data_IF_370180728495
#
_entry.id   IF_370180728495
#
_cell.length_a   1.000
_cell.length_b   1.000
_cell.length_c   1.000
_cell.angle_alpha   90.00
_cell.angle_beta   90.00
_cell.angle_gamma   90.00
#
_symmetry.space_group_name_H-M   'P 1'
#
loop_
_entity.id
_entity.type
_entity.pdbx_description
1 polymer ?
#
# COMPACT_ATOMS: atom_id res chain seq x y z
N UNK A 1 -10.47 -11.11 -9.69
CA UNK A 1 -9.37 -10.73 -9.81
C UNK A 1 -9.53 -9.55 -8.89
N UNK A 2 -8.46 -9.16 -7.60
CA UNK A 2 -7.94 -8.31 -7.47
C UNK A 2 -6.69 -7.57 -7.24
N UNK A 3 -6.86 -6.15 -7.23
CA UNK A 3 -5.59 -5.10 -8.16
C UNK A 3 -5.66 -4.46 -6.78
N UNK A 4 -3.96 -4.32 -6.52
CA UNK A 4 -3.56 -2.75 -6.03
C UNK A 4 -2.93 -1.50 -6.49
N UNK A 5 -2.94 -0.56 -6.91
CA UNK A 5 -2.52 0.15 -7.22
C UNK A 5 -1.51 1.22 -5.89
N UNK A 6 -0.60 0.76 -5.61
CA UNK A 6 0.26 1.57 -5.12
C UNK A 6 0.17 3.09 -5.59
N UNK A 7 0.34 3.85 -4.69
CA UNK A 7 -0.63 5.17 -5.33
C UNK A 7 -2.11 5.71 -4.50
N UNK A 8 -2.07 7.26 -5.18
CA UNK A 8 -3.58 7.95 -4.80
C UNK A 8 -4.14 8.23 -5.79
N UNK A 9 -5.36 8.85 -5.73
CA UNK A 9 -6.58 10.08 -6.76
C UNK A 9 -5.68 10.78 -6.95
N UNK A 10 -4.90 11.54 -6.79
CA UNK A 10 -4.15 12.98 -6.92
C UNK A 10 -2.99 12.37 -7.81
N UNK A 11 -2.53 11.58 -8.22
CA UNK A 11 -1.83 11.06 -9.50
C UNK A 11 -2.89 10.80 -10.44
N UNK A 12 -2.55 11.56 -11.87
CA UNK A 12 -3.35 11.50 -12.88
C UNK A 12 -3.15 10.16 -13.71
N UNK A 13 -2.12 9.62 -13.22
CA UNK A 13 -1.97 8.18 -14.01
C UNK A 13 -2.48 7.03 -13.42
N UNK A 14 -2.46 7.06 -11.70
CA UNK A 14 -3.07 6.22 -11.23
C UNK A 14 -4.18 5.70 -11.18
N UNK A 15 -4.76 7.23 -10.98
CA UNK A 15 -6.80 7.78 -11.41
C UNK A 15 -6.89 6.97 -12.93
N UNK A 16 -6.83 7.30 -14.16
CA UNK A 16 -6.86 6.75 -15.17
C UNK A 16 -6.40 5.43 -15.20
N UNK A 17 -6.06 4.90 -14.63
CA UNK A 17 -5.30 3.16 -14.85
C UNK A 17 -6.58 2.71 -13.62
N UNK A 18 -7.01 2.80 -12.83
CA UNK A 18 -7.85 2.83 -11.74
C UNK A 18 -9.21 2.51 -12.38
N UNK A 19 -9.65 3.45 -13.43
CA UNK A 19 -10.83 3.70 -14.06
C UNK A 19 -10.99 2.78 -15.42
N UNK A 20 -9.62 2.82 -15.56
CA UNK A 20 -9.91 1.25 -16.92
C UNK A 20 -9.82 0.55 -16.84
N UNK A 21 -9.44 0.03 -14.88
CA UNK A 21 -9.77 -1.05 -14.72
C UNK A 21 -10.80 -1.81 -13.70
N UNK A 22 -11.61 -0.76 -13.74
CA UNK A 22 -12.76 -0.76 -12.79
C UNK A 22 -13.68 -0.64 -14.20
N UNK A 23 -13.42 -0.01 -15.54
CA UNK A 23 -14.41 0.07 -16.61
C UNK A 23 -14.84 -1.73 -17.30
N UNK A 24 -13.61 -2.32 -16.92
CA UNK A 24 -13.22 -3.97 -16.91
C UNK A 24 -13.60 -4.59 -16.38
N UNK A 25 -14.42 -4.30 -15.04
CA UNK A 25 -15.29 -5.20 -14.18
C UNK A 25 -14.45 -5.67 -12.69
N UNK A 26 -12.71 -4.78 -12.98
CA UNK A 26 -11.83 -5.47 -12.00
C UNK A 26 -12.26 -4.74 -10.79
N UNK A 27 -11.81 -5.51 -9.98
CA UNK A 27 -12.11 -5.02 -8.14
C UNK A 27 -10.24 -4.40 -7.97
N UNK A 28 -10.41 -2.75 -7.77
CA UNK A 28 -9.04 -2.38 -7.66
C UNK A 28 -9.30 -1.21 -6.81
N UNK A 29 -8.32 -0.97 -6.30
CA UNK A 29 -8.07 -0.34 -5.05
C UNK A 29 -6.79 0.07 -5.08
N UNK A 30 -7.17 1.63 -4.22
CA UNK A 30 -5.60 2.18 -4.02
C UNK A 30 -5.09 1.68 -2.68
N UNK A 31 -3.86 1.33 -2.95
CA UNK A 31 -2.86 1.73 -1.20
C UNK A 31 -2.02 2.57 -1.10
N UNK A 32 -2.80 4.15 -0.71
CA UNK A 32 -2.38 5.08 -0.73
C UNK A 32 -2.03 5.50 0.28
N UNK A 33 -0.37 5.16 0.91
CA UNK A 33 0.43 5.14 2.00
C UNK A 33 0.36 6.60 2.99
N UNK A 34 -0.24 7.48 2.28
CA UNK A 34 -0.67 8.59 3.35
C UNK A 34 -1.72 7.95 4.20
N UNK A 35 -2.14 7.37 3.92
CA UNK A 35 -3.51 7.01 4.90
C UNK A 35 -3.16 5.96 6.00
N UNK A 36 -1.73 5.33 5.96
CA UNK A 36 -1.14 4.28 6.97
C UNK A 36 -0.64 5.05 7.90
N UNK A 37 -0.58 4.69 8.67
CA UNK A 37 -1.07 3.99 10.13
C UNK A 37 -2.37 4.17 10.47
N UNK A 38 -3.08 5.11 10.31
CA UNK A 38 -4.33 6.36 10.93
C UNK A 38 -5.57 5.83 10.31
N UNK A 39 -5.91 5.32 9.08
CA UNK A 39 -6.78 5.33 8.42
C UNK A 39 -6.78 4.12 7.64
N UNK A 40 -6.00 3.56 6.56
CA UNK A 40 -5.15 2.60 6.33
C UNK A 40 -4.50 1.19 7.18
N UNK A 41 -5.03 -0.02 7.59
CA UNK A 41 -4.24 -0.52 8.42
C UNK A 41 -3.72 -1.66 7.80
N UNK A 42 -2.60 -2.06 7.85
CA UNK A 42 -1.79 -3.33 7.32
C UNK A 42 -1.58 -4.93 8.19
N UNK A 43 -1.87 -5.22 7.91
CA UNK A 43 -1.18 -6.45 9.44
C UNK A 43 -0.77 -7.70 8.26
N UNK A 44 0.52 -8.28 8.34
CA UNK A 44 0.90 -8.92 7.56
C UNK A 44 2.20 -9.98 8.11
N UNK A 45 2.16 -10.71 8.05
CA UNK A 45 3.01 -11.98 8.30
C UNK A 45 4.01 -11.97 7.26
N UNK A 46 5.38 -11.91 7.22
CA UNK A 46 6.28 -11.79 6.52
C UNK A 46 6.56 -13.59 5.79
N UNK A 47 6.53 -14.47 6.71
CA UNK A 47 6.64 -15.77 6.64
C UNK A 47 5.96 -16.48 5.74
N UNK A 48 4.34 -16.48 6.49
CA UNK A 48 3.54 -17.15 5.21
C UNK A 48 2.81 -16.44 4.27
N UNK A 49 3.08 -15.01 4.25
CA UNK A 49 2.55 -13.96 3.63
C UNK A 49 1.69 -13.86 3.84
N UNK A 50 0.96 -14.29 4.32
CA UNK A 50 -0.36 -13.92 5.06
C UNK A 50 -0.92 -12.69 6.13
N UNK A 51 -2.22 -12.06 6.00
CA UNK A 51 -2.24 -10.71 6.59
C UNK A 51 -3.65 -10.13 5.76
N UNK A 52 -3.84 -8.95 5.79
CA UNK A 52 -4.78 -8.13 5.20
C UNK A 52 -4.63 -6.80 5.30
N UNK A 53 -5.44 -5.86 4.43
CA UNK A 53 -5.45 -4.61 4.16
C UNK A 53 -7.10 -4.41 4.92
N UNK A 54 -7.41 -3.02 5.73
CA UNK A 54 -8.57 -2.72 6.38
C UNK A 54 -8.10 -1.47 5.38
N UNK A 55 -9.55 -0.83 4.93
CA UNK A 55 -9.59 0.23 4.17
C UNK A 55 -10.29 1.24 5.02
N UNK A 56 -9.86 2.73 5.42
CA UNK A 56 -10.88 4.09 5.32
C UNK A 56 -11.79 3.59 5.80
N UNK A 57 -13.01 2.90 4.70
CA UNK A 57 -14.00 2.80 4.80
C UNK A 57 -14.33 1.61 5.53
N UNK A 58 -13.93 0.57 6.46
CA UNK A 58 -13.81 -0.49 7.00
C UNK A 58 -13.83 -1.78 5.92
N UNK A 59 -13.61 -1.43 4.65
CA UNK A 59 -13.31 -3.00 4.10
C UNK A 59 -12.32 -3.51 4.37
N UNK A 60 -12.37 -5.21 4.23
CA UNK A 60 -11.08 -5.65 4.67
C UNK A 60 -10.44 -6.58 3.57
N UNK A 61 -9.44 -6.48 3.13
CA UNK A 61 -9.02 -7.65 1.46
C UNK A 61 -8.12 -8.54 2.81
N UNK A 62 -8.19 -9.42 2.32
CA UNK A 62 -6.83 -10.59 2.55
C UNK A 62 -6.06 -10.33 1.63
N UNK A 63 -4.55 -10.28 1.93
CA UNK A 63 -3.53 -10.09 1.20
C UNK A 63 -3.33 -11.34 0.04
N UNK A 64 -4.06 -12.52 0.50
CA UNK A 64 -4.00 -13.78 -0.44
C UNK A 64 -4.91 -13.58 -2.01
N UNK A 65 -6.04 -12.78 -1.20
CA UNK A 65 -6.90 -12.84 -2.51
C UNK A 65 -6.17 -11.56 -3.65
N UNK A 66 -5.52 -10.94 -3.38
CA UNK A 66 -4.67 -9.97 -4.31
C UNK A 66 -4.01 -10.40 -5.17
N UNK A 67 -4.31 -10.38 -6.73
CA UNK A 67 -3.55 -10.73 -7.67
C UNK A 67 -2.22 -9.71 -8.20
N UNK A 68 -2.34 -9.15 -7.83
CA UNK A 68 -1.57 -8.08 -8.53
C UNK A 68 -1.10 -6.98 -7.95
N UNK A 69 -0.52 -6.34 -7.54
CA UNK A 69 -0.18 -4.91 -6.98
C UNK A 69 0.87 -4.18 -8.20
N UNK A 70 0.26 -3.02 -8.41
CA UNK A 70 1.39 -2.08 -9.69
C UNK A 70 1.89 -0.88 -9.01
N UNK A 71 2.96 -0.74 -8.90
CA UNK A 71 3.94 0.12 -8.47
C UNK A 71 3.67 1.43 -9.14
N UNK A 72 2.74 2.84 -8.34
CA UNK A 72 2.95 4.09 -9.21
C UNK A 72 3.51 5.27 -8.70
N UNK A 73 3.60 5.39 -7.49
CA UNK A 73 4.05 6.13 -6.56
C UNK A 73 4.49 6.30 -5.13
N UNK A 74 5.30 5.82 -4.05
CA UNK A 74 5.30 6.09 -2.74
C UNK A 74 5.03 7.69 -2.50
N UNK A 75 4.28 7.43 -1.44
CA UNK A 75 4.05 9.31 -0.60
C UNK A 75 3.98 9.12 0.73
N UNK A 76 4.87 8.60 1.28
CA UNK A 76 5.08 8.32 2.63
C UNK A 76 4.21 7.67 3.50
N UNK A 77 4.60 8.34 5.01
CA UNK A 77 3.18 7.21 5.77
C UNK A 77 2.90 8.56 6.57
N UNK A 78 1.59 8.43 7.22
CA UNK A 78 0.84 9.67 8.17
C UNK A 78 0.72 9.42 9.34
N UNK A 79 2.19 9.53 10.50
CA UNK A 79 2.00 9.37 12.02
C UNK A 79 1.45 10.69 12.08
N UNK A 80 0.65 10.80 12.87
CA UNK A 80 -0.13 12.02 13.79
C UNK A 80 0.66 12.62 14.87
N UNK A 81 0.95 13.77 14.84
CA UNK A 81 1.76 14.21 16.11
C UNK A 81 1.48 13.45 17.18
N UNK A 82 2.30 13.50 18.07
CA UNK A 82 2.66 13.05 19.09
C UNK A 82 3.24 13.88 20.31
N UNK A 83 2.68 13.72 21.76
CA UNK A 83 3.17 14.79 22.67
C UNK A 83 4.49 14.33 22.90
N UNK A 84 5.42 13.33 23.05
CA UNK A 84 6.63 12.99 22.84
C UNK A 84 7.43 13.13 20.97
N UNK A 85 8.00 13.63 21.66
CA UNK A 85 8.90 13.67 19.63
C UNK A 85 9.47 12.63 19.63
N UNK A 86 10.14 11.82 20.63
CA UNK A 86 10.83 10.50 20.55
C UNK A 86 9.66 9.15 19.74
N UNK A 87 8.74 9.06 20.69
CA UNK A 87 7.73 8.08 20.03
C UNK A 87 7.23 8.57 18.38
N UNK A 88 7.04 9.79 17.92
CA UNK A 88 6.68 9.97 17.23
C UNK A 88 7.78 9.78 15.88
N UNK A 89 9.20 10.35 16.14
CA UNK A 89 9.83 8.96 15.20
C UNK A 89 10.20 7.29 15.60
N UNK A 90 9.53 7.15 16.53
CA UNK A 90 9.59 5.29 16.46
C UNK A 90 8.74 4.72 15.64
N UNK A 91 7.19 5.89 15.69
CA UNK A 91 6.22 5.45 15.19
C UNK A 91 6.60 5.68 13.70
N UNK A 92 7.03 7.11 13.38
CA UNK A 92 7.46 7.11 11.19
C UNK A 92 8.29 5.81 11.22
N UNK A 93 9.24 5.70 11.96
CA UNK A 93 10.25 4.72 11.10
C UNK A 93 9.61 3.12 11.54
N UNK A 94 8.95 2.52 12.50
CA UNK A 94 8.58 1.86 12.49
C UNK A 94 7.42 1.26 11.31
N UNK A 95 6.29 2.37 10.64
CA UNK A 95 5.57 2.82 9.83
C UNK A 95 6.38 2.40 8.26
N UNK A 96 7.07 3.40 8.16
CA UNK A 96 8.19 3.34 6.74
C UNK A 96 8.64 1.74 6.99
N UNK A 97 9.34 1.16 8.13
CA UNK A 97 9.85 -0.33 7.86
C UNK A 97 9.30 -1.68 7.66
N UNK A 98 7.81 -1.36 8.16
CA UNK A 98 6.67 -2.11 7.90
C UNK A 98 6.64 -2.06 6.16
N UNK A 99 6.56 -0.96 5.56
CA UNK A 99 5.85 -0.96 4.38
C UNK A 99 6.92 -1.48 3.17
N UNK A 100 8.27 -0.74 3.62
CA UNK A 100 9.18 -1.37 3.00
C UNK A 100 9.48 -3.22 2.70
N UNK A 101 9.01 -3.38 3.66
CA UNK A 101 9.32 -4.68 3.85
C UNK A 101 7.76 -5.41 3.36
N UNK A 102 6.75 -4.87 3.74
CA UNK A 102 5.79 -5.72 2.83
C UNK A 102 5.72 -5.40 1.54
N UNK A 103 6.75 -4.40 0.89
CA UNK A 103 6.88 -3.76 -0.73
C UNK A 103 7.97 -4.53 -0.92
N UNK A 104 9.15 -5.67 -0.75
CA UNK A 104 9.96 -5.87 -0.63
C UNK A 104 9.71 -7.49 -0.77
N UNK A 105 8.09 -8.16 0.46
CA UNK A 105 8.07 -9.32 0.12
C UNK A 105 7.33 -10.13 -0.97
N UNK A 106 6.55 -9.06 -2.04
CA UNK A 106 5.80 -9.97 -2.71
C UNK A 106 5.89 -9.91 -4.17
N UNK A 107 7.72 -9.93 -4.61
CA UNK A 107 8.00 -9.43 -6.72
C UNK A 107 6.94 -10.32 -7.27
N UNK A 108 6.42 -11.71 -7.10
CA UNK A 108 5.60 -11.89 -8.29
C UNK A 108 4.21 -11.08 -8.27
N UNK A 109 3.90 -10.74 -7.11
CA UNK A 109 2.58 -9.53 -7.22
C UNK A 109 2.87 -8.39 -7.62
N UNK A 110 3.89 -8.19 -8.00
CA UNK A 110 4.31 -6.66 -8.67
C UNK A 110 4.37 -6.83 -10.37
N UNK A 111 3.58 -6.03 -11.02
CA UNK A 111 4.12 -6.02 -12.78
C UNK A 111 4.84 -4.52 -12.52
N UNK A 112 5.55 -3.98 -11.95
CA UNK A 112 6.49 -3.00 -11.67
C UNK A 112 7.58 -3.53 -9.84
N UNK A 113 8.14 -4.28 -9.96
CA UNK A 113 8.79 -4.73 -8.44
C UNK A 113 9.49 -3.54 -8.11
N UNK A 114 10.20 -3.95 -6.88
CA UNK A 114 11.09 -3.02 -5.95
C UNK A 114 12.03 -2.34 -7.26
N UNK A 115 12.23 -2.97 -7.64
CA UNK A 115 13.55 -2.91 -8.57
C UNK A 115 13.92 -1.56 -9.43
N UNK A 116 12.62 -1.10 -9.77
CA UNK A 116 12.01 -0.37 -10.61
C UNK A 116 11.85 0.90 -9.64
N UNK A 117 11.53 0.93 -8.43
CA UNK A 117 11.89 2.16 -7.68
C UNK A 117 13.61 2.78 -7.32
N UNK A 118 14.24 1.52 -7.53
CA UNK A 118 15.96 1.80 -6.97
C UNK A 118 16.21 2.60 -7.86
N UNK A 119 15.70 2.95 -8.97
CA UNK A 119 15.69 3.56 -10.31
C UNK A 119 15.47 5.04 -10.04
N UNK A 120 14.42 5.64 -8.74
CA UNK A 120 13.63 6.81 -8.78
C UNK A 120 14.71 7.51 -7.55
#
# INVERSE_FOLDING_TARGET
MKILILGNNEDIHAAHLKQSLKAKGITVEYLDTRLFPTKLKISWQPITHTGCLTFPDGRKWDLTDINKIFWRTFSGVNVPKLTDSYQETIAVNDSIGLLRSFMRSKPDKWVNGWEAYEFQ
#
